data_IF_635501657621
#
_entry.id   IF_635501657621
#
_cell.length_a   1.000
_cell.length_b   1.000
_cell.length_c   1.000
_cell.angle_alpha   90.00
_cell.angle_beta   90.00
_cell.angle_gamma   90.00
#
_symmetry.space_group_name_H-M   'P 1'
#
loop_
_entity.id
_entity.type
_entity.pdbx_description
1 polymer ?
#
# COMPACT_ATOMS: atom_id res chain seq x y z
N UNK A 1 -53.12 -42.03 36.24
CA UNK A 1 -52.18 -41.54 37.02
C UNK A 1 -50.76 -41.30 37.04
N UNK A 2 -49.87 -40.42 36.71
CA UNK A 2 -48.58 -40.11 36.77
C UNK A 2 -47.73 -39.12 36.36
N UNK A 3 -47.79 -37.53 36.46
CA UNK A 3 -47.21 -36.28 35.98
C UNK A 3 -45.74 -37.06 36.31
N UNK A 4 -44.70 -36.80 35.27
CA UNK A 4 -43.14 -36.08 35.82
C UNK A 4 -42.56 -35.93 34.57
N UNK A 5 -43.06 -34.67 34.06
CA UNK A 5 -41.75 -34.24 33.45
C UNK A 5 -41.44 -32.65 33.55
N UNK A 6 -40.45 -32.66 34.45
CA UNK A 6 -39.73 -31.18 34.97
C UNK A 6 -38.38 -31.28 34.85
N UNK A 7 -38.23 -30.32 34.42
CA UNK A 7 -36.29 -30.09 34.17
C UNK A 7 -36.14 -30.26 33.23
N UNK A 8 -35.74 -29.29 32.33
CA UNK A 8 -34.56 -28.56 31.39
C UNK A 8 -34.14 -26.87 30.77
N UNK A 9 -34.70 -26.15 31.47
CA UNK A 9 -35.14 -25.22 30.65
C UNK A 9 -34.09 -23.66 31.44
N UNK A 10 -32.86 -24.24 31.99
CA UNK A 10 -32.20 -23.60 32.94
C UNK A 10 -31.07 -23.13 32.56
N UNK A 11 -30.30 -24.17 31.40
CA UNK A 11 -28.82 -24.10 31.44
C UNK A 11 -28.65 -22.94 29.72
N UNK A 12 -29.74 -23.57 28.85
CA UNK A 12 -29.85 -22.90 27.61
C UNK A 12 -29.39 -20.90 27.45
N UNK A 13 -29.50 -20.54 28.32
CA UNK A 13 -29.61 -19.07 28.79
C UNK A 13 -28.13 -18.29 28.97
N UNK A 14 -27.26 -18.74 29.24
CA UNK A 14 -26.05 -18.34 29.57
C UNK A 14 -25.03 -18.46 28.64
N UNK A 15 -25.03 -19.47 27.47
CA UNK A 15 -24.57 -19.47 26.06
C UNK A 15 -24.63 -18.84 25.26
N UNK A 16 -26.03 -17.29 25.17
CA UNK A 16 -26.22 -16.76 24.37
C UNK A 16 -25.54 -15.27 24.65
N UNK A 17 -25.24 -15.26 25.68
CA UNK A 17 -24.89 -13.92 26.10
C UNK A 17 -23.25 -13.59 26.11
N UNK A 18 -22.34 -14.64 25.78
CA UNK A 18 -20.83 -14.49 25.63
C UNK A 18 -20.73 -14.40 23.61
N UNK A 19 -21.80 -14.55 22.96
CA UNK A 19 -21.31 -14.38 22.16
C UNK A 19 -22.04 -13.33 21.34
N UNK A 20 -22.42 -12.32 21.94
CA UNK A 20 -22.92 -10.62 21.90
C UNK A 20 -21.78 -9.94 21.62
N UNK A 21 -20.79 -9.96 21.76
CA UNK A 21 -19.92 -9.00 22.57
C UNK A 21 -18.11 -9.19 21.85
N UNK A 22 -18.13 -10.28 20.65
CA UNK A 22 -17.20 -10.29 19.48
C UNK A 22 -17.87 -9.78 18.06
N UNK A 23 -17.86 -8.82 17.83
CA UNK A 23 -17.49 -8.03 16.33
C UNK A 23 -18.24 -6.90 16.28
N UNK A 24 -17.75 -5.92 17.22
CA UNK A 24 -17.70 -4.18 16.75
C UNK A 24 -15.97 -3.99 16.53
N UNK A 25 -15.44 -4.75 15.37
CA UNK A 25 -14.55 -4.11 15.03
C UNK A 25 -14.66 -3.07 14.00
N UNK A 26 -14.03 -1.50 14.19
CA UNK A 26 -14.85 -0.22 13.62
C UNK A 26 -14.05 -0.36 12.08
N UNK A 27 -15.58 -1.19 11.22
CA UNK A 27 -15.30 -0.84 9.80
C UNK A 27 -14.59 0.06 9.18
N UNK A 28 -14.44 1.07 9.45
CA UNK A 28 -13.71 2.41 9.00
C UNK A 28 -12.64 2.33 8.24
N UNK A 29 -11.89 1.70 8.54
CA UNK A 29 -9.95 1.73 8.07
C UNK A 29 -9.90 0.78 6.89
N UNK A 30 -10.54 0.21 6.81
CA UNK A 30 -10.33 -1.23 5.44
C UNK A 30 -10.97 -0.25 4.11
N UNK A 31 -11.95 0.26 4.47
CA UNK A 31 -12.64 1.13 2.78
C UNK A 31 -12.09 2.07 2.10
N UNK A 32 -10.82 2.99 2.32
CA UNK A 32 -10.06 3.74 1.75
C UNK A 32 -9.20 2.97 0.56
N UNK A 33 -8.96 1.52 1.06
CA UNK A 33 -7.95 1.29 0.08
C UNK A 33 -8.82 0.25 -1.07
N UNK A 34 -10.00 -0.39 -0.97
CA UNK A 34 -10.46 -1.14 -1.61
C UNK A 34 -10.72 -0.41 -2.96
N UNK A 35 -11.32 0.93 -2.84
CA UNK A 35 -11.27 1.65 -4.24
C UNK A 35 -9.93 1.82 -5.13
N UNK A 36 -9.40 2.21 -4.60
CA UNK A 36 -7.84 2.22 -5.06
C UNK A 36 -7.29 1.04 -6.12
N UNK A 37 -7.72 -0.23 -5.60
CA UNK A 37 -7.48 -1.53 -6.39
C UNK A 37 -8.35 -2.03 -7.10
N UNK A 38 -9.79 -1.77 -7.15
CA UNK A 38 -10.47 -1.90 -8.09
C UNK A 38 -11.14 -0.84 -8.72
N UNK A 39 -10.09 0.12 -9.23
CA UNK A 39 -10.85 1.42 -10.23
C UNK A 39 -12.21 1.81 -9.58
N UNK A 40 -12.50 3.22 -9.28
CA UNK A 40 -13.52 4.28 -9.31
C UNK A 40 -14.65 3.32 -10.48
N UNK A 41 -15.52 2.84 -9.88
CA UNK A 41 -17.06 2.46 -10.77
C UNK A 41 -17.01 3.21 -11.77
N UNK A 42 -17.23 3.02 -12.78
CA UNK A 42 -17.39 4.37 -14.00
C UNK A 42 -19.16 4.14 -13.74
N UNK A 43 -19.75 5.35 -13.57
CA UNK A 43 -21.38 6.05 -13.58
C UNK A 43 -22.07 5.49 -15.16
N UNK A 44 -22.91 4.57 -14.62
CA UNK A 44 -23.69 4.04 -16.16
C UNK A 44 -23.97 4.68 -16.57
N UNK A 45 -24.66 5.81 -16.19
CA UNK A 45 -25.02 6.81 -17.49
C UNK A 45 -24.04 7.11 -18.55
N UNK A 46 -23.01 7.32 -17.83
CA UNK A 46 -21.95 7.97 -19.05
C UNK A 46 -21.55 6.89 -19.90
N UNK A 47 -22.17 5.59 -20.11
CA UNK A 47 -22.41 4.30 -21.11
C UNK A 47 -22.98 4.61 -22.35
N UNK A 48 -22.10 5.03 -23.75
CA UNK A 48 -22.74 4.42 -24.75
C UNK A 48 -23.09 3.38 -25.55
N UNK A 49 -24.69 3.39 -25.62
CA UNK A 49 -25.21 2.08 -25.66
C UNK A 49 -25.02 1.96 -27.22
N UNK A 50 -24.99 1.26 -27.48
CA UNK A 50 -25.06 0.86 -29.29
C UNK A 50 -26.43 0.40 -29.09
N UNK A 51 -27.20 0.58 -30.73
CA UNK A 51 -29.06 0.66 -31.39
C UNK A 51 -28.88 -0.48 -30.92
N UNK A 52 -30.15 -1.08 -30.26
CA UNK A 52 -31.02 -2.27 -30.09
C UNK A 52 -32.09 -2.82 -31.24
N UNK A 53 -32.03 -3.24 -31.64
CA UNK A 53 -32.92 -3.35 -32.59
C UNK A 53 -34.55 -4.34 -31.94
N UNK A 54 -34.43 -4.74 -31.19
CA UNK A 54 -35.55 -4.89 -30.12
C UNK A 54 -36.19 -3.81 -29.03
N UNK A 55 -37.39 -3.66 -28.85
CA UNK A 55 -37.66 -2.62 -27.62
C UNK A 55 -37.45 -3.52 -26.38
N UNK A 56 -37.85 -2.54 -25.41
CA UNK A 56 -37.68 -3.30 -23.50
C UNK A 56 -39.33 -3.86 -23.57
N UNK A 57 -39.37 -4.89 -22.59
CA UNK A 57 -40.26 -5.40 -22.35
C UNK A 57 -40.87 -4.42 -21.47
N UNK A 58 -42.28 -4.95 -21.32
CA UNK A 58 -44.00 -4.23 -20.95
C UNK A 58 -43.69 -3.11 -19.78
N UNK A 59 -42.51 -4.14 -19.15
CA UNK A 59 -42.67 -3.51 -17.23
C UNK A 59 -41.22 -3.72 -17.30
N UNK A 60 -40.58 -2.57 -16.75
CA UNK A 60 -38.62 -2.24 -16.69
C UNK A 60 -38.47 -3.19 -15.21
N UNK A 61 -37.19 -4.06 -15.44
CA UNK A 61 -36.76 -4.55 -14.13
C UNK A 61 -36.63 -3.92 -13.03
N UNK A 62 -37.15 -2.63 -12.90
CA UNK A 62 -37.01 -1.69 -11.76
C UNK A 62 -38.36 -1.34 -10.77
N UNK A 63 -39.61 -2.16 -11.85
CA UNK A 63 -40.95 -1.84 -11.37
C UNK A 63 -41.15 -3.22 -10.22
N UNK A 64 -42.07 -2.90 -9.21
CA UNK A 64 -42.19 -3.51 -8.42
C UNK A 64 -43.46 -4.84 -9.00
N UNK A 65 -43.81 -4.50 -10.38
CA UNK A 65 -44.75 -5.67 -11.26
C UNK A 65 -43.64 -6.30 -12.31
N UNK A 66 -42.50 -6.63 -12.31
CA UNK A 66 -41.87 -7.02 -13.30
C UNK A 66 -41.97 -8.11 -13.58
N UNK A 67 -42.38 -8.72 -12.15
CA UNK A 67 -42.86 -10.37 -12.22
C UNK A 67 -44.32 -10.87 -12.99
N UNK A 68 -44.94 -9.37 -13.45
CA UNK A 68 -46.01 -10.01 -14.85
C UNK A 68 -45.44 -9.51 -16.35
N UNK A 69 -43.88 -9.17 -16.63
CA UNK A 69 -43.73 -9.37 -17.45
C UNK A 69 -43.07 -10.88 -17.63
N UNK A 70 -42.34 -11.14 -16.63
CA UNK A 70 -42.07 -12.80 -16.82
C UNK A 70 -43.23 -13.31 -16.91
N UNK A 71 -44.65 -13.41 -16.06
CA UNK A 71 -45.78 -14.38 -16.29
C UNK A 71 -45.99 -14.44 -17.67
N UNK A 72 -46.31 -12.91 -18.36
CA UNK A 72 -46.31 -12.81 -20.37
C UNK A 72 -45.33 -13.57 -20.89
N UNK A 73 -44.40 -13.36 -20.56
CA UNK A 73 -43.33 -14.21 -21.28
C UNK A 73 -43.31 -15.85 -21.09
N UNK A 74 -43.60 -16.32 -19.89
CA UNK A 74 -44.08 -17.41 -19.49
C UNK A 74 -45.23 -18.24 -20.34
N UNK A 75 -46.45 -17.19 -20.38
CA UNK A 75 -47.20 -17.39 -21.19
C UNK A 75 -47.17 -17.77 -22.74
N UNK A 76 -46.54 -16.90 -23.47
CA UNK A 76 -45.73 -16.69 -24.94
C UNK A 76 -44.81 -17.88 -24.98
N UNK A 77 -43.94 -18.24 -24.25
CA UNK A 77 -43.51 -19.68 -24.28
C UNK A 77 -44.46 -20.79 -24.07
N UNK A 78 -45.46 -20.83 -23.63
CA UNK A 78 -46.58 -22.01 -23.53
C UNK A 78 -47.23 -22.25 -24.60
N UNK A 79 -47.23 -21.17 -25.05
CA UNK A 79 -48.19 -21.28 -26.43
C UNK A 79 -47.20 -21.75 -27.64
N UNK A 80 -45.60 -21.22 -27.26
CA UNK A 80 -44.47 -22.03 -29.03
C UNK A 80 -44.50 -23.22 -28.27
N UNK A 81 -45.69 -24.21 -29.04
CA UNK A 81 -45.61 -25.72 -28.67
C UNK A 81 -44.18 -26.54 -29.24
N UNK A 82 -43.70 -25.83 -29.79
CA UNK A 82 -42.74 -26.66 -30.93
C UNK A 82 -41.15 -26.17 -29.99
N UNK A 83 -40.08 -26.84 -29.89
CA UNK A 83 -38.62 -26.52 -29.45
C UNK A 83 -38.38 -25.16 -30.52
N UNK A 84 -38.62 -25.00 -31.69
CA UNK A 84 -38.16 -23.98 -32.35
C UNK A 84 -38.92 -22.88 -32.30
N UNK A 85 -40.22 -22.99 -32.00
CA UNK A 85 -41.31 -21.92 -31.45
C UNK A 85 -40.22 -21.43 -30.27
N UNK A 86 -40.10 -22.10 -29.12
CA UNK A 86 -39.44 -21.73 -28.19
C UNK A 86 -38.10 -20.90 -28.13
N UNK A 87 -37.10 -21.65 -29.57
CA UNK A 87 -36.09 -20.74 -29.40
C UNK A 87 -35.84 -19.53 -30.03
N UNK A 88 -37.41 -19.31 -31.08
CA UNK A 88 -37.75 -17.84 -31.71
C UNK A 88 -38.01 -17.09 -30.43
N UNK A 89 -38.77 -17.82 -29.39
CA UNK A 89 -39.60 -16.52 -28.24
C UNK A 89 -38.87 -16.18 -27.30
N UNK A 90 -37.35 -16.91 -27.40
CA UNK A 90 -36.50 -16.69 -26.62
C UNK A 90 -35.48 -15.58 -26.92
N UNK A 91 -35.29 -15.90 -28.21
CA UNK A 91 -34.47 -14.95 -29.11
C UNK A 91 -34.85 -13.44 -28.76
N UNK A 92 -36.81 -13.27 -28.93
CA UNK A 92 -37.52 -12.16 -28.96
C UNK A 92 -37.29 -11.52 -27.46
N UNK A 93 -37.28 -12.59 -26.52
CA UNK A 93 -36.88 -12.12 -24.98
C UNK A 93 -35.09 -11.63 -24.71
N UNK A 94 -35.05 -12.41 -25.30
CA UNK A 94 -33.17 -12.04 -25.04
C UNK A 94 -32.94 -10.56 -25.83
N UNK A 95 -33.70 -9.74 -27.09
CA UNK A 95 -33.07 -8.64 -27.37
C UNK A 95 -33.95 -7.54 -26.45
N UNK A 96 -35.45 -8.07 -25.77
CA UNK A 96 -35.69 -7.67 -24.51
C UNK A 96 -35.38 -7.33 -23.48
N UNK A 97 -34.40 -7.84 -23.06
CA UNK A 97 -33.05 -7.82 -21.87
C UNK A 97 -32.29 -6.90 -22.16
N UNK A 98 -31.52 -7.12 -23.50
CA UNK A 98 -30.85 -6.08 -24.20
C UNK A 98 -31.31 -4.42 -23.76
N UNK A 99 -32.23 -4.21 -24.45
CA UNK A 99 -33.46 -3.50 -24.25
C UNK A 99 -33.32 -2.67 -22.89
N UNK A 100 -33.74 -3.79 -22.08
CA UNK A 100 -34.12 -3.70 -20.74
C UNK A 100 -32.59 -2.86 -20.26
N UNK A 101 -31.53 -3.60 -20.36
CA UNK A 101 -29.82 -3.13 -19.81
C UNK A 101 -29.61 -2.13 -19.82
N UNK A 102 -29.80 -1.19 -21.70
CA UNK A 102 -29.87 0.09 -22.38
C UNK A 102 -30.47 1.11 -21.60
N UNK A 103 -31.87 1.06 -20.57
CA UNK A 103 -32.74 1.81 -19.98
C UNK A 103 -32.27 1.91 -18.51
N UNK A 104 -31.76 0.78 -17.98
CA UNK A 104 -31.64 0.61 -16.52
C UNK A 104 -30.03 1.44 -16.62
N UNK A 105 -28.98 1.16 -17.19
CA UNK A 105 -27.77 1.98 -17.14
C UNK A 105 -28.22 3.30 -17.50
N UNK A 106 -29.04 3.80 -18.13
CA UNK A 106 -29.22 5.38 -18.56
C UNK A 106 -29.71 5.92 -17.07
N UNK A 107 -30.39 4.95 -16.73
CA UNK A 107 -31.29 5.47 -15.29
C UNK A 107 -30.16 5.18 -14.14
N UNK A 108 -28.91 5.03 -14.37
CA UNK A 108 -27.66 4.43 -13.19
C UNK A 108 -28.61 3.46 -12.01
N UNK A 109 -29.81 2.77 -12.56
CA UNK A 109 -29.93 1.38 -11.50
C UNK A 109 -29.25 0.24 -11.88
N UNK A 110 -28.14 -0.49 -11.24
CA UNK A 110 -27.50 -1.00 -11.29
C UNK A 110 -28.04 -2.59 -10.98
N UNK A 111 -28.99 -2.76 -10.40
CA UNK A 111 -29.45 -3.81 -9.68
C UNK A 111 -30.69 -3.90 -10.93
N UNK A 112 -31.12 -3.51 -11.09
CA UNK A 112 -31.52 -3.29 -12.84
C UNK A 112 -31.32 -4.12 -13.75
N UNK A 113 -29.69 -3.37 -14.39
CA UNK A 113 -29.13 -3.66 -15.15
C UNK A 113 -28.07 -5.20 -14.62
N UNK A 114 -28.18 -5.21 -13.30
CA UNK A 114 -27.76 -6.63 -13.07
C UNK A 114 -29.13 -7.91 -13.39
N UNK A 115 -30.07 -7.62 -13.02
CA UNK A 115 -31.26 -8.38 -13.52
C UNK A 115 -31.11 -8.29 -14.96
N UNK A 116 -31.05 -7.70 -15.58
CA UNK A 116 -31.32 -7.85 -17.25
C UNK A 116 -30.04 -8.48 -17.83
N UNK A 117 -29.22 -8.33 -17.47
CA UNK A 117 -27.52 -9.25 -17.61
C UNK A 117 -28.15 -10.83 -17.55
N UNK A 118 -28.06 -11.08 -15.93
CA UNK A 118 -28.67 -12.39 -15.71
C UNK A 118 -29.70 -13.58 -16.83
N UNK A 119 -30.51 -12.26 -16.95
CA UNK A 119 -31.91 -12.59 -17.96
C UNK A 119 -31.50 -12.85 -19.52
N UNK A 120 -30.72 -11.63 -19.43
CA UNK A 120 -29.86 -12.23 -21.07
C UNK A 120 -29.39 -13.33 -21.92
N UNK A 121 -28.01 -13.38 -20.72
CA UNK A 121 -27.85 -15.16 -20.64
C UNK A 121 -28.37 -15.91 -20.00
N UNK A 122 -29.48 -16.24 -19.39
CA UNK A 122 -30.52 -16.95 -19.17
C UNK A 122 -30.88 -17.54 -19.95
N UNK A 123 -31.80 -16.43 -21.15
CA UNK A 123 -32.36 -16.45 -22.40
C UNK A 123 -31.98 -16.83 -23.52
N UNK A 124 -30.26 -16.78 -23.86
CA UNK A 124 -30.00 -16.98 -24.50
C UNK A 124 -29.53 -18.42 -24.17
N UNK A 125 -29.10 -19.13 -23.29
CA UNK A 125 -28.66 -20.60 -23.11
C UNK A 125 -30.31 -21.13 -23.32
N UNK A 126 -30.70 -21.02 -22.85
CA UNK A 126 -32.57 -21.68 -23.09
C UNK A 126 -32.76 -21.56 -24.26
N UNK A 127 -32.60 -20.82 -25.44
CA UNK A 127 -32.29 -20.86 -26.66
C UNK A 127 -31.83 -21.49 -27.33
N UNK A 128 -30.43 -21.48 -26.47
CA UNK A 128 -29.61 -22.71 -27.56
C UNK A 128 -29.82 -24.14 -27.13
N UNK A 129 -30.63 -24.43 -25.97
CA UNK A 129 -30.75 -25.92 -25.70
C UNK A 129 -32.23 -26.02 -26.49
N UNK A 130 -33.11 -24.79 -26.74
CA UNK A 130 -34.38 -25.09 -27.35
C UNK A 130 -34.27 -25.24 -28.74
N UNK A 131 -32.83 -25.12 -29.49
CA UNK A 131 -32.80 -25.68 -30.88
C UNK A 131 -32.13 -27.17 -30.40
N UNK A 132 -31.28 -27.02 -29.72
CA UNK A 132 -30.71 -28.02 -30.09
C UNK A 132 -31.79 -29.60 -29.67
N UNK A 133 -32.57 -29.28 -28.75
CA UNK A 133 -34.09 -30.20 -28.90
C UNK A 133 -34.75 -30.24 -30.01
N UNK A 134 -34.98 -29.29 -31.05
CA UNK A 134 -35.26 -29.25 -32.13
C UNK A 134 -34.40 -30.13 -33.06
N UNK A 135 -33.43 -29.89 -32.82
CA UNK A 135 -32.50 -31.00 -33.84
C UNK A 135 -32.98 -32.33 -33.88
N UNK A 136 -32.64 -32.68 -32.07
CA UNK A 136 -32.99 -34.32 -31.56
C UNK A 136 -33.96 -34.38 -31.98
N UNK A 137 -35.06 -33.75 -32.28
CA UNK A 137 -36.41 -34.21 -33.18
C UNK A 137 -36.26 -34.44 -34.34
N UNK A 138 -35.27 -34.46 -34.94
CA UNK A 138 -35.13 -34.50 -36.05
C UNK A 138 -35.65 -33.70 -37.06
N UNK A 139 -35.51 -32.50 -36.85
CA UNK A 139 -35.88 -31.20 -37.46
C UNK A 139 -35.08 -30.57 -38.36
N UNK A 140 -35.28 -30.08 -39.36
CA UNK A 140 -33.74 -29.43 -39.84
C UNK A 140 -33.80 -27.96 -39.22
N UNK A 141 -32.48 -27.75 -38.42
CA UNK A 141 -32.64 -26.43 -37.92
C UNK A 141 -31.69 -25.37 -38.38
N UNK A 142 -31.02 -25.57 -39.60
CA UNK A 142 -29.78 -25.15 -40.29
C UNK A 142 -29.86 -23.59 -40.18
N UNK A 143 -31.30 -23.54 -41.04
CA UNK A 143 -31.58 -21.57 -41.04
C UNK A 143 -31.64 -20.82 -39.47
N UNK A 144 -32.55 -21.45 -38.63
CA UNK A 144 -32.73 -21.27 -37.38
C UNK A 144 -31.34 -21.16 -36.27
N UNK A 145 -30.55 -21.87 -36.59
CA UNK A 145 -29.14 -22.04 -36.12
C UNK A 145 -28.46 -20.90 -36.35
N UNK A 146 -28.20 -20.99 -38.15
CA UNK A 146 -27.80 -19.30 -38.22
C UNK A 146 -28.12 -18.04 -37.52
N UNK A 147 -29.34 -18.09 -37.73
CA UNK A 147 -30.67 -16.78 -37.08
C UNK A 147 -29.89 -16.16 -35.88
N UNK A 148 -30.01 -17.74 -34.91
CA UNK A 148 -29.55 -17.35 -33.87
C UNK A 148 -28.47 -17.11 -33.08
N UNK A 149 -27.26 -18.00 -33.84
CA UNK A 149 -25.83 -17.68 -34.20
C UNK A 149 -25.75 -16.25 -34.33
N UNK A 150 -25.97 -15.57 -35.64
CA UNK A 150 -25.84 -13.87 -36.01
C UNK A 150 -26.13 -13.01 -34.19
N UNK A 151 -27.43 -13.45 -34.05
CA UNK A 151 -28.37 -13.00 -32.85
C UNK A 151 -27.44 -12.43 -31.90
N UNK A 152 -26.47 -14.07 -31.00
CA UNK A 152 -25.96 -14.35 -30.50
C UNK A 152 -24.25 -13.45 -30.18
N UNK A 153 -24.00 -13.23 -31.68
CA UNK A 153 -22.67 -12.43 -32.00
C UNK A 153 -22.85 -11.28 -31.86
N UNK A 154 -24.25 -10.46 -32.68
CA UNK A 154 -25.06 -9.08 -32.29
C UNK A 154 -24.89 -8.74 -30.37
N UNK A 155 -25.44 -9.28 -29.95
CA UNK A 155 -25.45 -9.27 -28.60
C UNK A 155 -24.23 -9.38 -28.03
N UNK A 156 -23.38 -10.39 -28.24
CA UNK A 156 -21.80 -10.37 -27.76
C UNK A 156 -20.96 -9.18 -28.15
N UNK A 157 -21.10 -8.30 -29.30
CA UNK A 157 -20.56 -6.96 -29.63
C UNK A 157 -21.29 -6.11 -29.08
N UNK A 158 -22.35 -5.74 -28.64
CA UNK A 158 -22.99 -4.62 -27.77
C UNK A 158 -22.43 -4.91 -26.23
N UNK A 159 -22.24 -6.33 -25.89
CA UNK A 159 -21.68 -6.19 -24.49
C UNK A 159 -20.06 -5.79 -24.70
N UNK A 160 -19.49 -6.28 -25.49
CA UNK A 160 -17.72 -6.08 -25.85
C UNK A 160 -17.73 -4.54 -25.59
N UNK A 161 -18.84 -3.66 -26.61
CA UNK A 161 -18.48 -2.38 -26.78
C UNK A 161 -18.87 -1.94 -25.02
N UNK A 162 -19.74 -2.25 -24.44
CA UNK A 162 -20.44 -1.65 -23.18
C UNK A 162 -19.22 -1.90 -21.86
N UNK A 163 -18.69 -3.46 -22.05
CA UNK A 163 -17.39 -3.80 -21.46
C UNK A 163 -15.95 -2.42 -21.75
N UNK A 164 -15.83 -2.25 -22.90
CA UNK A 164 -14.47 -1.10 -22.84
C UNK A 164 -15.10 -0.17 -21.91
N UNK A 165 -16.08 0.59 -22.02
CA UNK A 165 -16.40 1.54 -21.27
C UNK A 165 -16.34 1.26 -19.98
N UNK A 166 -16.31 0.34 -19.13
CA UNK A 166 -16.51 -0.19 -18.20
C UNK A 166 -15.64 -0.22 -17.35
N UNK A 167 -15.34 0.30 -15.87
CA UNK A 167 -14.74 -0.15 -15.35
C UNK A 167 -14.98 -0.78 -13.81
N UNK A 168 -14.06 -1.17 -12.99
CA UNK A 168 -14.86 -2.25 -11.78
C UNK A 168 -15.85 -3.09 -12.04
N UNK A 169 -16.55 -3.21 -11.03
CA UNK A 169 -17.50 -4.53 -11.17
C UNK A 169 -18.61 -4.24 -12.35
N UNK A 170 -18.91 -3.20 -13.00
CA UNK A 170 -20.14 -2.89 -14.03
C UNK A 170 -18.92 -3.98 -15.49
N UNK A 171 -17.56 -3.86 -15.41
CA UNK A 171 -17.27 -4.14 -16.60
C UNK A 171 -16.65 -5.57 -16.54
N UNK A 172 -16.88 -6.48 -14.98
CA UNK A 172 -16.74 -8.12 -14.88
C UNK A 172 -18.15 -8.32 -14.96
N UNK A 173 -19.28 -7.38 -14.94
CA UNK A 173 -20.26 -8.19 -15.52
C UNK A 173 -20.98 -8.75 -16.45
N UNK A 174 -20.32 -7.25 -17.51
CA UNK A 174 -20.40 -7.63 -18.99
C UNK A 174 -19.58 -8.77 -19.64
N UNK A 175 -18.65 -8.48 -19.12
CA UNK A 175 -17.50 -9.85 -19.34
C UNK A 175 -17.83 -11.39 -18.95
N UNK A 176 -18.67 -11.39 -18.17
CA UNK A 176 -19.32 -12.55 -17.60
C UNK A 176 -20.62 -12.91 -17.90
N UNK A 177 -21.39 -11.75 -18.79
CA UNK A 177 -22.58 -12.55 -19.47
C UNK A 177 -22.11 -12.37 -20.85
N UNK A 178 -20.77 -12.13 -21.62
CA UNK A 178 -20.08 -12.14 -22.61
C UNK A 178 -20.02 -14.05 -22.84
N UNK A 179 -19.12 -14.19 -21.59
CA UNK A 179 -18.73 -15.30 -21.54
C UNK A 179 -20.04 -16.23 -21.56
N UNK A 180 -20.84 -16.48 -20.76
CA UNK A 180 -21.93 -17.52 -21.14
C UNK A 180 -22.66 -17.22 -22.63
N UNK A 181 -22.59 -16.08 -23.14
CA UNK A 181 -22.93 -16.19 -24.81
C UNK A 181 -22.72 -16.64 -25.43
N UNK A 182 -20.90 -16.86 -25.36
CA UNK A 182 -19.87 -17.62 -25.95
C UNK A 182 -20.22 -19.13 -25.93
N UNK A 183 -20.28 -19.41 -24.68
CA UNK A 183 -20.72 -20.64 -24.46
C UNK A 183 -21.71 -21.46 -25.20
N UNK A 184 -23.15 -20.78 -24.65
CA UNK A 184 -24.02 -20.78 -25.60
C UNK A 184 -24.04 -20.66 -27.13
N UNK A 185 -23.37 -19.61 -27.69
CA UNK A 185 -22.78 -20.23 -28.95
C UNK A 185 -22.32 -21.11 -29.68
N UNK A 186 -21.43 -21.57 -28.98
CA UNK A 186 -20.51 -23.24 -29.33
C UNK A 186 -22.09 -24.52 -29.35
N UNK A 187 -22.68 -24.41 -28.28
CA UNK A 187 -24.21 -25.17 -28.60
C UNK A 187 -25.03 -24.42 -29.69
N UNK A 188 -25.11 -23.43 -30.15
CA UNK A 188 -25.77 -23.15 -31.46
C UNK A 188 -24.70 -23.78 -32.79
N UNK A 189 -23.56 -23.72 -32.83
CA UNK A 189 -22.33 -23.88 -33.80
C UNK A 189 -23.23 -25.59 -34.10
N UNK A 190 -22.85 -26.11 -33.26
CA UNK A 190 -22.80 -27.49 -33.33
C UNK A 190 -24.28 -27.92 -34.23
N UNK A 191 -24.97 -27.10 -34.58
CA UNK A 191 -26.24 -27.26 -35.21
C UNK A 191 -26.06 -26.46 -36.56
N UNK A 192 -24.80 -26.39 -36.82
CA UNK A 192 -24.59 -25.19 -37.77
C UNK A 192 -24.27 -26.22 -39.61
N UNK A 193 -24.40 -25.51 -40.80
CA UNK A 193 -23.95 -25.87 -41.66
C UNK A 193 -22.11 -26.71 -42.01
N UNK A 194 -21.75 -27.39 -42.28
CA UNK A 194 -20.17 -27.39 -42.16
C UNK A 194 -19.45 -26.43 -42.48
N UNK A 195 -19.76 -25.58 -43.83
CA UNK A 195 -19.36 -24.63 -44.42
C UNK A 195 -19.22 -23.42 -43.56
N UNK A 196 -20.39 -23.37 -42.58
CA UNK A 196 -20.77 -21.76 -42.02
C UNK A 196 -20.01 -21.66 -40.61
N UNK A 197 -19.50 -23.47 -39.77
CA UNK A 197 -19.21 -23.73 -38.56
C UNK A 197 -17.52 -23.67 -39.18
N UNK A 198 -17.35 -23.66 -40.05
CA UNK A 198 -15.64 -23.62 -40.62
C UNK A 198 -15.18 -21.83 -40.25
N UNK A 199 -16.36 -21.41 -40.88
CA UNK A 199 -16.01 -20.21 -40.89
C UNK A 199 -16.66 -19.36 -39.22
N UNK A 200 -16.97 -19.80 -38.87
CA UNK A 200 -17.08 -19.34 -37.30
C UNK A 200 -16.25 -19.98 -36.33
N UNK A 201 -15.34 -21.02 -36.78
CA UNK A 201 -14.08 -21.53 -35.77
C UNK A 201 -13.37 -20.20 -36.57
N UNK A 202 -12.96 -19.84 -37.56
CA UNK A 202 -12.34 -19.19 -37.93
C UNK A 202 -12.40 -17.74 -37.47
N UNK A 203 -13.14 -17.53 -37.34
CA UNK A 203 -13.98 -15.75 -36.59
C UNK A 203 -13.65 -16.04 -35.72
N UNK A 204 -14.25 -16.76 -34.62
CA UNK A 204 -14.27 -17.28 -33.50
C UNK A 204 -12.83 -17.73 -32.96
N UNK A 205 -11.52 -18.18 -33.70
CA UNK A 205 -10.36 -17.99 -33.12
C UNK A 205 -9.49 -16.46 -33.20
N UNK A 206 -10.03 -15.89 -34.15
CA UNK A 206 -9.35 -14.62 -34.34
C UNK A 206 -9.78 -13.61 -33.42
N UNK A 207 -11.80 -13.70 -33.07
CA UNK A 207 -11.55 -12.63 -32.05
C UNK A 207 -11.09 -13.20 -30.72
N UNK A 208 -10.97 -14.59 -30.06
CA UNK A 208 -10.28 -14.92 -28.75
C UNK A 208 -8.63 -14.48 -29.12
N UNK A 209 -7.83 -14.29 -30.32
CA UNK A 209 -7.01 -13.83 -30.53
C UNK A 209 -6.53 -12.40 -29.60
N UNK A 210 -7.79 -11.82 -30.32
CA UNK A 210 -7.54 -10.03 -30.55
C UNK A 210 -7.74 -9.72 -28.77
N UNK A 211 -9.15 -11.19 -27.92
CA UNK A 211 -9.21 -10.47 -26.43
C UNK A 211 -8.13 -10.86 -25.77
N UNK A 212 -7.42 -11.84 -26.41
CA UNK A 212 -6.33 -12.34 -25.46
C UNK A 212 -5.07 -10.88 -25.39
N UNK A 213 -5.39 -10.57 -26.82
CA UNK A 213 -4.19 -9.73 -27.06
C UNK A 213 -4.70 -8.39 -26.39
N UNK A 214 -5.95 -7.92 -25.66
CA UNK A 214 -5.97 -6.60 -25.26
C UNK A 214 -5.99 -6.87 -24.14
N UNK A 215 -6.61 -8.27 -23.05
CA UNK A 215 -6.07 -8.10 -21.83
C UNK A 215 -4.55 -8.34 -21.49
N UNK A 216 -3.86 -8.89 -22.16
CA UNK A 216 -2.25 -8.88 -22.09
C UNK A 216 -1.68 -7.76 -22.39
N UNK A 217 -2.25 -6.94 -23.34
CA UNK A 217 -1.53 -5.56 -23.77
C UNK A 217 -2.02 -4.39 -22.39
N UNK A 218 -2.56 -4.54 -22.00
CA UNK A 218 -3.39 -4.11 -20.64
C UNK A 218 -3.35 -4.27 -19.50
N UNK A 219 -2.89 -5.29 -19.17
CA UNK A 219 -2.34 -5.97 -17.75
C UNK A 219 -0.84 -5.30 -18.10
N UNK A 220 0.04 -5.50 -19.08
CA UNK A 220 1.48 -5.09 -19.41
C UNK A 220 1.21 -3.60 -18.87
N UNK A 221 0.57 -2.76 -19.55
CA UNK A 221 0.71 -1.48 -19.29
C UNK A 221 0.20 -1.06 -17.88
N UNK A 222 -0.74 -1.77 -17.14
CA UNK A 222 -0.63 -1.68 -16.05
C UNK A 222 0.44 -2.11 -14.60
N UNK A 223 1.13 -2.96 -15.12
CA UNK A 223 1.88 -3.19 -14.72
C UNK A 223 3.13 -2.27 -14.90
N UNK A 224 3.28 -1.92 -15.99
CA UNK A 224 4.35 -0.77 -16.35
C UNK A 224 4.04 0.36 -15.39
N UNK A 225 2.95 0.72 -14.94
CA UNK A 225 2.34 2.27 -14.57
C UNK A 225 2.71 1.63 -12.77
N UNK A 226 2.70 0.39 -12.41
CA UNK A 226 2.80 0.25 -11.34
C UNK A 226 4.32 0.45 -10.82
N UNK A 227 5.18 0.03 -11.68
CA UNK A 227 6.69 -0.11 -11.52
C UNK A 227 7.43 1.46 -11.70
N UNK A 228 6.53 2.27 -12.28
CA UNK A 228 7.30 3.65 -12.66
C UNK A 228 6.65 4.76 -10.98
N UNK A 229 5.18 4.23 -10.96
CA UNK A 229 5.20 4.55 -9.22
C UNK A 229 6.21 3.95 -7.71
N UNK A 230 6.46 2.61 -8.54
CA UNK A 230 7.39 2.23 -7.53
C UNK A 230 8.51 2.59 -7.39
N UNK A 231 9.41 2.91 -8.83
CA UNK A 231 10.41 3.83 -9.00
C UNK A 231 10.59 4.81 -8.32
N UNK A 232 9.38 5.82 -8.41
CA UNK A 232 9.26 7.18 -7.83
C UNK A 232 9.41 6.99 -6.48
N UNK A 233 8.43 6.08 -5.52
CA UNK A 233 8.38 5.63 -4.37
C UNK A 233 9.68 5.61 -3.66
N UNK A 234 10.55 4.71 -4.40
CA UNK A 234 12.06 4.15 -3.65
C UNK A 234 12.94 5.84 -4.10
N UNK A 235 13.03 5.68 -5.15
CA UNK A 235 13.50 7.13 -5.28
C UNK A 235 13.62 8.67 -4.36
N UNK A 236 12.16 8.92 -4.04
CA UNK A 236 11.74 9.91 -2.62
C UNK A 236 11.86 9.08 -1.43
N UNK A 237 11.94 8.08 -0.89
CA UNK A 237 12.46 7.54 -0.08
C UNK A 237 14.11 6.60 -0.05
N UNK A 238 14.90 7.18 -0.84
CA UNK A 238 16.13 7.43 -1.20
C UNK A 238 16.63 8.51 -0.63
N UNK A 239 16.30 9.79 -1.02
CA UNK A 239 16.58 10.64 -0.67
C UNK A 239 15.83 11.21 0.71
N UNK A 240 14.87 10.69 1.06
CA UNK A 240 14.86 11.15 2.61
C UNK A 240 15.90 10.51 3.50
N UNK A 241 15.78 9.02 3.42
CA UNK A 241 16.89 8.56 3.96
C UNK A 241 18.48 9.31 4.03
N UNK A 242 18.74 9.86 2.56
CA UNK A 242 20.00 10.71 2.75
C UNK A 242 20.28 11.57 3.50
N UNK A 243 19.10 12.56 3.27
CA UNK A 243 18.76 13.67 4.04
C UNK A 243 18.94 13.25 5.70
N UNK A 244 18.23 12.66 6.24
CA UNK A 244 18.48 12.21 7.54
C UNK A 244 19.83 11.43 8.11
N UNK A 245 20.15 10.85 6.96
CA UNK A 245 21.84 10.51 6.79
C UNK A 245 22.67 12.01 7.36
N UNK A 246 22.57 12.86 6.59
CA UNK A 246 23.40 13.95 6.06
C UNK A 246 23.11 15.06 7.69
N UNK A 247 21.66 15.17 7.91
CA UNK A 247 21.22 15.75 9.57
C UNK A 247 22.59 14.54 10.35
N UNK A 248 22.21 13.62 10.74
CA UNK A 248 23.00 12.67 11.89
C UNK A 248 24.02 13.12 11.57
N UNK A 249 25.23 12.94 10.54
CA UNK A 249 26.57 13.51 10.37
C UNK A 249 26.79 15.04 10.91
N UNK A 250 26.11 15.75 10.59
CA UNK A 250 25.93 16.82 11.11
C UNK A 250 26.12 17.05 12.60
N UNK A 251 24.78 16.66 12.65
CA UNK A 251 24.88 16.77 14.55
C UNK A 251 25.94 15.75 14.95
N UNK A 252 26.37 15.19 14.65
CA UNK A 252 27.54 13.92 15.33
C UNK A 252 28.97 14.94 15.07
N UNK A 253 29.34 15.67 14.30
CA UNK A 253 30.37 16.33 14.08
C UNK A 253 30.18 17.73 14.73
N UNK A 254 28.92 18.21 15.25
CA UNK A 254 28.50 19.52 15.71
C UNK A 254 28.96 18.92 17.54
N UNK A 255 28.68 18.27 18.04
CA UNK A 255 28.56 16.85 19.24
C UNK A 255 30.07 17.07 19.33
N UNK A 256 31.07 16.40 18.49
CA UNK A 256 32.50 16.14 18.66
C UNK A 256 33.09 17.50 18.45
N UNK A 257 32.98 18.86 17.66
CA UNK A 257 33.79 19.73 18.17
C UNK A 257 33.38 20.72 18.82
N UNK A 258 32.21 20.66 19.85
CA UNK A 258 31.85 20.66 21.30
C UNK A 258 32.90 19.99 22.21
N UNK A 259 33.07 18.58 22.12
CA UNK A 259 33.58 18.09 22.86
C UNK A 259 35.33 18.59 22.98
N UNK A 260 35.55 18.22 21.22
CA UNK A 260 36.56 18.97 21.49
C UNK A 260 37.68 20.40 22.01
N UNK A 261 36.43 21.54 21.74
CA UNK A 261 36.59 22.87 22.23
C UNK A 261 36.56 22.41 24.12
N UNK A 262 35.86 21.82 24.66
CA UNK A 262 36.12 21.00 26.06
C UNK A 262 37.15 20.72 26.65
N UNK A 263 37.52 20.07 25.05
CA UNK A 263 39.00 19.24 25.61
C UNK A 263 40.66 20.27 25.45
N UNK A 264 40.28 21.14 24.62
CA UNK A 264 41.14 22.55 24.35
C UNK A 264 41.81 23.13 25.99
N UNK A 265 39.85 23.70 26.01
CA UNK A 265 39.72 24.67 27.47
C UNK A 265 40.71 23.54 28.53
N UNK A 266 40.19 22.47 28.67
CA UNK A 266 41.13 21.51 29.90
C UNK A 266 42.67 21.24 29.90
N UNK A 267 42.80 21.48 28.25
CA UNK A 267 44.34 21.45 28.56
C UNK A 267 44.41 22.85 29.30
N UNK A 268 43.97 24.29 28.36
CA UNK A 268 44.58 25.34 28.62
C UNK A 268 44.27 25.78 30.10
N UNK A 269 43.58 25.17 31.12
CA UNK A 269 43.88 25.29 32.28
C UNK A 269 44.70 24.67 33.09
N UNK A 270 45.02 23.26 32.74
CA UNK A 270 45.86 22.45 32.72
C UNK A 270 47.48 23.51 32.72
N UNK A 271 47.32 23.53 32.01
CA UNK A 271 48.44 24.92 31.45
C UNK A 271 49.53 25.83 32.06
N UNK A 272 47.79 26.76 32.54
CA UNK A 272 47.91 28.01 33.65
C UNK A 272 48.27 27.41 34.78
N UNK A 273 47.66 26.28 35.13
CA UNK A 273 48.17 25.56 36.62
C UNK A 273 49.06 24.94 36.85
N UNK A 274 49.89 24.58 35.72
CA UNK A 274 51.49 24.02 35.39
C UNK A 274 52.42 25.24 35.64
N UNK A 275 51.93 26.26 34.77
CA UNK A 275 52.71 28.15 34.88
C UNK A 275 52.96 28.63 36.29
N UNK A 276 51.65 28.57 37.10
CA UNK A 276 51.55 28.67 38.24
C UNK A 276 52.25 28.68 39.19
N UNK A 277 52.16 26.70 39.23
CA UNK A 277 52.95 26.01 40.44
C UNK A 277 54.55 26.16 39.77
N UNK A 278 54.98 26.62 38.89
CA UNK A 278 56.44 26.98 38.11
C UNK A 278 56.69 27.87 38.77
N UNK A 279 55.95 29.67 38.64
CA UNK A 279 56.08 30.40 39.14
C UNK A 279 56.49 30.54 40.85
N UNK A 280 54.89 29.70 41.61
CA UNK A 280 55.44 29.71 42.70
C UNK A 280 56.69 29.23 43.47
N UNK A 281 57.40 27.64 42.23
CA UNK A 281 58.76 27.53 42.72
C UNK A 281 59.72 28.00 42.54
N UNK A 282 59.51 29.31 41.29
CA UNK A 282 60.40 30.11 40.99
C UNK A 282 60.35 31.10 42.11
N UNK A 283 59.32 31.84 42.49
CA UNK A 283 59.32 32.83 43.80
C UNK A 283 59.96 32.24 45.25
N UNK A 284 59.74 30.60 45.32
CA UNK A 284 60.07 30.10 46.50
C UNK A 284 61.93 29.96 46.71
N UNK A 285 62.52 29.55 45.30
CA UNK A 285 63.70 29.75 45.33
C UNK A 285 64.07 30.90 45.32
N UNK A 286 64.30 31.94 44.80
CA UNK A 286 64.17 32.84 44.40
C UNK A 286 64.83 33.54 46.41
N UNK A 287 63.27 33.35 46.96
CA UNK A 287 63.37 33.65 48.66
C UNK A 287 64.17 32.94 49.19
N UNK A 288 64.84 31.47 48.98
CA UNK A 288 65.52 30.91 50.07
C UNK A 288 66.87 31.24 49.68
N UNK A 289 67.52 31.76 47.81
CA UNK A 289 68.22 32.33 47.46
C UNK A 289 68.56 33.48 48.40
N UNK A 290 67.31 34.28 48.32
CA UNK A 290 67.95 35.80 49.11
C UNK A 290 68.24 35.46 50.29
N UNK A 291 67.52 34.63 51.33
CA UNK A 291 67.67 34.42 52.98
C UNK A 291 69.17 33.74 52.83
N UNK A 292 69.54 32.86 51.73
CA UNK A 292 71.25 32.84 51.88
C UNK A 292 72.09 33.48 51.89
N UNK A 293 71.71 34.63 50.64
CA UNK A 293 72.79 35.95 50.47
C UNK A 293 72.51 36.39 51.81
N UNK A 294 71.58 36.50 52.31
CA UNK A 294 71.69 37.80 53.33
C UNK A 294 71.88 37.14 54.72
N UNK A 295 71.76 35.67 55.21
CA UNK A 295 72.61 35.01 55.73
C UNK A 295 74.28 34.78 56.03
N UNK A 296 74.45 34.77 54.36
CA UNK A 296 76.16 35.18 54.14
C UNK A 296 76.68 36.46 54.17
N UNK A 297 76.19 37.32 53.93
CA UNK A 297 75.91 39.04 54.17
C UNK A 297 76.50 39.20 55.85
N UNK A 298 75.52 38.63 56.38
CA UNK A 298 75.55 38.46 57.77
C UNK A 298 76.84 37.82 58.49
N UNK A 299 77.33 36.91 57.63
CA UNK A 299 78.62 35.26 58.47
C UNK A 299 79.39 36.76 57.94
N UNK A 300 79.59 37.32 56.72
CA UNK A 300 80.57 38.18 56.00
C UNK A 300 80.65 39.53 57.03
N UNK A 301 79.63 39.87 57.72
CA UNK A 301 79.95 41.00 58.79
C UNK A 301 80.24 40.65 60.09
N UNK A 302 80.18 39.26 60.35
CA UNK A 302 80.67 38.80 61.60
C UNK A 302 82.35 38.21 61.48
N UNK A 303 83.06 37.87 60.00
CA UNK A 303 83.90 37.67 59.63
C UNK A 303 84.62 39.13 59.51
N UNK A 304 83.87 40.34 59.18
CA UNK A 304 84.26 41.99 59.21
C UNK A 304 84.75 42.10 60.62
N UNK A 305 83.77 41.79 61.30
CA UNK A 305 83.94 42.29 63.07
C UNK A 305 85.10 41.10 63.92
N UNK A 306 85.08 40.19 63.38
CA UNK A 306 86.21 38.95 63.72
C UNK A 306 87.63 39.48 63.22
N UNK A 307 87.77 39.74 62.46
CA UNK A 307 89.21 40.24 61.67
C UNK A 307 89.30 41.90 62.27
N UNK A 308 88.18 42.78 62.40
CA UNK A 308 88.78 44.03 63.38
C UNK A 308 88.97 43.65 65.07
N UNK A 309 88.58 42.76 65.81
CA UNK A 309 88.82 42.05 66.80
C UNK A 309 90.15 41.11 66.80
N UNK A 310 90.69 40.68 65.57
CA UNK A 310 91.73 40.31 65.76
C UNK A 310 92.67 41.57 65.03
N UNK A 311 92.53 42.41 64.50
CA UNK A 311 93.25 43.33 64.51
C UNK A 311 94.19 44.18 65.91
N UNK A 312 92.73 44.47 66.28
CA UNK A 312 92.98 44.59 67.71
C UNK A 312 93.22 43.99 69.07
N UNK A 313 93.56 42.50 68.92
CA UNK A 313 93.99 41.56 69.72
C UNK A 313 95.30 41.21 68.89
N UNK A 314 95.65 42.04 67.59
CA UNK A 314 97.21 41.90 66.96
C UNK A 314 97.76 43.13 67.85
N UNK A 315 97.00 44.26 68.28
CA UNK A 315 97.24 45.63 68.66
C UNK A 315 97.84 45.31 69.85
N UNK A 316 96.81 44.61 70.53
CA UNK A 316 97.78 44.02 72.21
C UNK A 316 98.20 43.27 72.54
N UNK A 317 98.49 42.27 71.31
CA UNK A 317 99.51 41.28 71.05
C UNK A 317 101.08 41.71 70.88
N UNK A 318 100.89 42.88 70.32
CA UNK A 318 102.32 43.80 70.01
C UNK A 318 102.77 44.99 70.95
N UNK A 319 101.91 44.81 72.27
CA UNK A 319 102.18 45.63 73.53
C UNK A 319 102.23 45.10 74.95
N UNK A 320 102.33 43.37 74.56
CA UNK A 320 102.55 42.75 75.91
C UNK A 320 103.66 42.25 75.52
N UNK A 321 104.58 41.75 74.83
CA UNK A 321 106.21 41.03 74.35
C UNK A 321 107.96 42.15 74.83
N UNK A 322 107.56 42.82 75.94
CA UNK A 322 108.59 43.58 76.30
C UNK A 322 108.05 43.77 78.05
N UNK A 323 108.36 42.78 78.47
CA UNK A 323 108.97 43.08 80.38
C UNK A 323 109.45 41.37 81.09
N UNK A 324 110.52 41.56 81.44
CA UNK A 324 110.63 40.93 83.18
C UNK A 324 110.84 39.64 82.74
N UNK A 325 111.27 38.48 82.91
CA UNK A 325 112.67 38.67 83.43
C UNK A 325 113.09 39.11 84.88
N UNK A 326 112.82 38.01 85.63
CA UNK A 326 113.14 37.97 86.84
C UNK A 326 112.36 37.05 87.81
N UNK A 327 112.85 35.67 88.50
CA UNK A 327 114.32 35.33 88.76
C UNK A 327 113.93 33.80 89.65
N UNK A 328 114.57 33.20 89.31
CA UNK A 328 115.33 31.42 89.79
C UNK A 328 114.82 30.70 90.74
N UNK A 329 114.47 29.65 90.25
CA UNK A 329 114.66 28.06 90.85
C UNK A 329 113.77 26.78 90.43
#
# INVERSE_FOLDING_TARGET
MGRKVGLSFAIVSIVFFVFAFSLILPKSALSHHQGKVLGESTVSSQINFPPVTSGAGFILPDSPFYFLDKTFQQIRLLIAFTPESRAKVRQEIAGERLAELRIMLARNNQSGADTALDGLAEEVDKMAISLSEAAASGKDVKELAKEINQTIKSHRDILNSLESQAEGVLKLKFKTAKEALKLSKTNVEDELPEEELEKEIEEGLDDEIDELTEEATGSARRLEHAINVLERLASEAAVKEQLKREEALRHAIEVKNEALIRQQERFALEEEEKQKILLEARVKVVSEARESVKRSQEAAERLKKAQEVVKEAKAVSSESSESSDQESE
#
